data_IF_588684966721
#
_entry.id   IF_588684966721
#
_cell.length_a   1.000
_cell.length_b   1.000
_cell.length_c   1.000
_cell.angle_alpha   90.00
_cell.angle_beta   90.00
_cell.angle_gamma   90.00
#
_symmetry.space_group_name_H-M   'P 1'
#
loop_
_entity.id
_entity.type
_entity.pdbx_description
1 polymer ?
#
# COMPACT_ATOMS: atom_id res chain seq x y z
N UNK A 1 -18.82 8.22 21.77
CA UNK A 1 -19.58 6.70 22.32
C UNK A 1 -18.78 5.52 23.28
N UNK A 2 -17.62 5.74 23.24
CA UNK A 2 -16.88 5.13 24.16
C UNK A 2 -15.67 5.70 25.06
N UNK A 3 -15.05 5.32 26.02
CA UNK A 3 -14.16 5.62 26.78
C UNK A 3 -13.22 4.81 26.77
N UNK A 4 -11.84 5.25 27.39
CA UNK A 4 -10.46 4.24 27.15
C UNK A 4 -10.82 3.68 28.75
N UNK A 5 -10.98 2.61 28.56
CA UNK A 5 -10.75 1.88 29.74
C UNK A 5 -9.06 1.39 30.22
N UNK A 6 -8.27 1.00 29.20
CA UNK A 6 -7.21 0.45 29.56
C UNK A 6 -6.49 0.67 28.27
N UNK A 7 -4.90 1.94 28.11
CA UNK A 7 -4.16 2.11 27.08
C UNK A 7 -2.52 1.50 27.44
N UNK A 8 -2.39 0.40 26.49
CA UNK A 8 -0.63 -0.10 26.60
C UNK A 8 0.02 -0.12 25.25
N UNK A 9 0.36 0.75 25.32
CA UNK A 9 1.47 1.27 24.03
C UNK A 9 1.84 -0.02 23.66
N UNK A 10 1.95 0.30 22.28
CA UNK A 10 2.36 -1.07 21.47
C UNK A 10 1.88 -2.44 21.70
N UNK A 11 0.76 -2.54 22.62
CA UNK A 11 0.16 -3.63 22.52
C UNK A 11 -1.18 -3.47 22.61
N UNK A 12 -2.09 -2.96 23.47
CA UNK A 12 -3.64 -2.81 23.12
C UNK A 12 -4.00 -1.19 23.94
N UNK A 13 -5.42 -1.12 23.10
CA UNK A 13 -6.18 -0.40 23.59
C UNK A 13 -7.96 -1.03 23.84
N UNK A 14 -8.31 -0.89 24.93
CA UNK A 14 -9.54 -1.44 25.23
C UNK A 14 -10.06 -0.09 25.61
N UNK A 15 -11.01 -0.18 24.83
CA UNK A 15 -12.65 1.07 25.22
C UNK A 15 -13.69 0.14 25.64
N UNK A 16 -14.57 0.67 26.65
CA UNK A 16 -16.39 0.34 27.29
C UNK A 16 -16.91 1.46 26.98
N UNK A 17 -18.20 0.99 26.80
CA UNK A 17 -19.41 1.74 26.08
C UNK A 17 -19.40 2.52 27.53
N UNK A 18 -19.76 3.99 26.76
CA UNK A 18 -20.27 5.31 27.71
C UNK A 18 -21.62 5.27 27.40
N UNK A 19 -22.58 4.98 28.52
CA UNK A 19 -23.97 4.54 28.79
C UNK A 19 -24.62 5.90 28.89
N UNK A 20 -24.06 7.07 29.18
CA UNK A 20 -24.57 8.30 29.31
C UNK A 20 -24.17 9.68 28.06
N UNK A 21 -23.90 8.73 26.71
CA UNK A 21 -23.25 9.13 25.51
C UNK A 21 -24.60 9.95 24.78
N UNK A 22 -24.52 11.25 24.56
CA UNK A 22 -25.55 12.22 24.07
C UNK A 22 -26.23 11.91 22.77
N UNK A 23 -25.38 10.75 21.76
CA UNK A 23 -26.12 10.20 21.16
C UNK A 23 -26.69 8.72 20.90
N UNK A 24 -26.88 8.73 22.69
CA UNK A 24 -27.22 7.53 22.86
C UNK A 24 -26.06 6.03 23.28
N UNK A 25 -26.93 4.97 23.42
CA UNK A 25 -25.90 4.09 24.02
C UNK A 25 -24.80 3.05 22.92
N UNK A 26 -23.88 2.59 22.86
CA UNK A 26 -23.28 2.15 21.60
C UNK A 26 -23.57 0.56 21.50
N UNK A 27 -23.71 -0.17 20.39
CA UNK A 27 -24.45 -1.29 20.79
C UNK A 27 -23.06 -2.38 21.41
N UNK A 28 -21.56 -1.78 21.31
CA UNK A 28 -20.73 -3.04 21.87
C UNK A 28 -20.54 -2.35 23.27
N UNK A 29 -20.61 -3.42 24.22
CA UNK A 29 -20.12 -3.08 25.52
C UNK A 29 -18.40 -2.97 25.64
N UNK A 30 -17.64 -3.13 24.64
CA UNK A 30 -16.34 -3.19 24.77
C UNK A 30 -15.71 -3.43 23.34
N UNK A 31 -14.47 -2.47 23.14
CA UNK A 31 -13.78 -3.02 21.70
C UNK A 31 -12.21 -2.97 22.34
N UNK A 32 -11.72 -4.28 21.82
CA UNK A 32 -9.84 -3.57 22.28
C UNK A 32 -9.61 -4.12 20.82
N UNK A 33 -8.55 -3.07 20.96
CA UNK A 33 -7.74 -2.71 19.64
C UNK A 33 -6.30 -3.83 20.11
N UNK A 34 -5.75 -4.66 19.58
CA UNK A 34 -4.66 -5.34 19.83
C UNK A 34 -3.61 -5.32 18.56
N UNK A 35 -2.41 -4.34 19.09
CA UNK A 35 -1.28 -4.32 17.79
C UNK A 35 -0.99 -5.88 17.42
N UNK A 36 -0.71 -6.56 16.43
CA UNK A 36 -0.21 -7.52 15.58
C UNK A 36 0.15 -7.30 14.52
N UNK A 37 1.47 -6.77 14.46
CA UNK A 37 2.53 -6.60 13.15
C UNK A 37 2.41 -7.40 12.27
N UNK A 38 2.41 -8.67 12.81
CA UNK A 38 2.65 -9.98 11.25
C UNK A 38 1.38 -10.12 10.79
N UNK A 39 1.14 -10.32 8.92
CA UNK A 39 -0.09 -10.56 9.21
C UNK A 39 -0.59 -11.85 8.85
N UNK A 40 0.16 -12.90 9.03
CA UNK A 40 -0.03 -14.01 9.03
C UNK A 40 -0.63 -14.39 10.27
N UNK A 41 0.15 -13.64 11.70
CA UNK A 41 -1.19 -13.83 12.78
C UNK A 41 -2.02 -13.20 12.98
N UNK A 42 -2.06 -12.16 12.26
CA UNK A 42 -3.54 -11.69 12.41
C UNK A 42 -4.41 -12.04 10.99
N UNK A 43 -4.25 -12.71 10.18
CA UNK A 43 -5.31 -14.00 9.44
C UNK A 43 -5.51 -14.90 10.58
N UNK A 44 -3.92 -15.51 10.98
CA UNK A 44 -4.77 -17.16 11.94
C UNK A 44 -5.70 -16.52 12.72
N UNK A 45 -5.29 -15.53 13.95
CA UNK A 45 -6.20 -14.91 14.72
C UNK A 45 -7.70 -14.90 14.02
N UNK A 46 -7.60 -14.06 13.12
CA UNK A 46 -8.99 -13.81 12.23
C UNK A 46 -9.84 -15.15 11.99
N UNK A 47 -9.11 -16.30 11.85
CA UNK A 47 -9.38 -17.74 11.11
C UNK A 47 -9.68 -18.58 12.40
N UNK A 48 -8.87 -18.65 13.39
CA UNK A 48 -9.54 -18.89 14.64
C UNK A 48 -10.12 -18.37 15.64
N UNK A 49 -10.97 -17.32 15.51
CA UNK A 49 -12.35 -16.56 15.92
C UNK A 49 -11.10 -16.22 17.33
N UNK A 50 -9.84 -16.14 17.58
CA UNK A 50 -9.37 -15.13 18.69
C UNK A 50 -9.73 -13.48 18.48
N UNK A 51 -9.83 -12.80 16.86
CA UNK A 51 -10.06 -11.94 16.61
C UNK A 51 -11.61 -11.98 16.06
N UNK A 52 -12.49 -11.02 15.72
CA UNK A 52 -13.41 -10.48 15.47
C UNK A 52 -13.26 -9.70 13.98
N UNK A 53 -12.37 -8.73 14.08
CA UNK A 53 -12.28 -8.17 12.90
C UNK A 53 -10.72 -7.84 12.70
N UNK A 54 -10.24 -7.85 11.62
CA UNK A 54 -8.50 -7.63 11.55
C UNK A 54 -8.51 -6.48 10.18
N UNK A 55 -7.97 -5.63 10.31
CA UNK A 55 -7.69 -5.09 9.13
C UNK A 55 -6.19 -4.76 8.85
N UNK A 56 -6.09 -3.93 7.44
CA UNK A 56 -4.70 -4.16 6.85
C UNK A 56 -4.21 -5.41 6.27
N UNK A 57 -5.00 -6.23 5.98
CA UNK A 57 -5.25 -7.77 5.26
C UNK A 57 -4.44 -6.97 3.55
N UNK A 58 -3.02 -7.47 3.39
CA UNK A 58 -2.55 -7.52 2.18
C UNK A 58 -3.71 -7.83 0.63
N UNK A 59 -3.99 -7.57 -0.24
CA UNK A 59 -5.08 -7.76 -1.18
C UNK A 59 -4.33 -9.25 -1.77
N UNK A 60 -3.13 -9.46 -1.52
CA UNK A 60 -2.91 -11.30 -2.44
C UNK A 60 -3.11 -12.09 -1.32
N UNK A 61 -3.60 -11.57 0.10
CA UNK A 61 -3.94 -12.31 1.13
C UNK A 61 -5.98 -12.46 0.99
N UNK A 62 -5.99 -11.62 0.53
CA UNK A 62 -7.43 -11.56 0.80
C UNK A 62 -8.39 -13.01 -0.05
N UNK A 63 -8.04 -13.40 -1.01
CA UNK A 63 -8.67 -14.92 -1.75
C UNK A 63 -8.91 -15.89 -0.75
N UNK A 64 -7.66 -16.02 0.11
CA UNK A 64 -7.54 -16.75 0.94
C UNK A 64 -8.75 -16.90 2.07
N UNK A 65 -9.10 -15.45 2.89
CA UNK A 65 -9.97 -15.58 4.09
C UNK A 65 -11.76 -15.35 3.16
N UNK A 66 -12.08 -14.96 1.67
CA UNK A 66 -12.81 -14.68 1.01
C UNK A 66 -13.36 -16.22 0.79
N UNK A 67 -13.17 -17.57 0.74
CA UNK A 67 -12.90 -18.99 0.55
C UNK A 67 -13.97 -19.10 2.29
N UNK A 68 -13.69 -19.02 2.85
CA UNK A 68 -14.30 -19.12 4.11
C UNK A 68 -15.60 -18.24 4.66
N UNK A 69 -16.79 -19.02 4.53
CA UNK A 69 -17.78 -18.44 4.59
C UNK A 69 -18.93 -17.48 5.71
N UNK A 70 -17.76 -17.40 6.69
CA UNK A 70 -17.83 -16.95 8.31
C UNK A 70 -17.51 -15.66 8.06
N UNK A 71 -16.73 -15.21 7.27
CA UNK A 71 -15.76 -13.83 7.10
C UNK A 71 -16.71 -13.27 5.71
N UNK A 72 -16.80 -11.96 5.93
CA UNK A 72 -17.16 -10.25 5.27
C UNK A 72 -15.85 -9.88 4.99
N UNK A 73 -15.47 -9.33 3.97
CA UNK A 73 -14.05 -8.45 3.37
C UNK A 73 -15.32 -7.37 2.92
N UNK A 74 -14.74 -6.68 3.63
CA UNK A 74 -15.00 -4.80 3.01
C UNK A 74 -13.74 -4.19 2.81
N UNK A 75 -13.94 -3.18 1.92
CA UNK A 75 -12.66 -2.50 1.72
C UNK A 75 -12.89 -2.01 0.25
N UNK A 76 -11.71 -1.11 -0.18
CA UNK A 76 -12.36 -0.28 -1.33
C UNK A 76 -10.71 0.07 -1.67
N UNK A 77 -10.64 0.60 -3.10
CA UNK A 77 -9.47 1.61 -3.78
C UNK A 77 -9.51 3.04 -2.73
N UNK A 78 -8.65 3.02 -2.19
CA UNK A 78 -8.02 4.40 -1.87
C UNK A 78 -7.52 5.35 -2.89
N UNK A 79 -7.34 7.00 -2.66
CA UNK A 79 -7.33 7.90 -3.39
C UNK A 79 -5.38 8.12 -2.99
N UNK A 80 -5.11 6.98 -3.01
CA UNK A 80 -3.50 6.99 -2.31
C UNK A 80 -2.80 6.44 -3.56
N UNK A 81 -1.90 7.69 -4.11
CA UNK A 81 -0.65 6.90 -5.31
C UNK A 81 0.52 6.42 -4.36
N UNK A 82 1.36 5.35 -4.31
CA UNK A 82 2.58 5.16 -4.34
C UNK A 82 3.46 5.53 -5.35
N UNK A 83 4.33 6.23 -4.74
CA UNK A 83 5.52 7.39 -5.39
C UNK A 83 7.01 6.97 -5.28
N UNK A 84 8.06 7.08 -6.18
CA UNK A 84 9.12 7.12 -6.27
C UNK A 84 10.00 8.48 -6.18
N UNK A 85 10.20 9.13 -5.14
CA UNK A 85 10.61 10.05 -5.55
C UNK A 85 12.14 10.48 -5.24
N UNK A 86 12.42 11.10 -6.64
CA UNK A 86 14.23 11.57 -7.15
C UNK A 86 14.46 12.40 -6.62
N UNK A 87 15.89 11.79 -5.75
CA UNK A 87 16.80 13.21 -4.98
C UNK A 87 17.31 13.64 -6.31
N UNK A 88 17.40 14.29 -6.99
CA UNK A 88 17.91 15.45 -8.01
C UNK A 88 19.58 15.94 -8.00
N UNK A 89 19.33 16.13 -6.57
CA UNK A 89 21.03 16.06 -5.44
C UNK A 89 21.87 15.31 -5.86
N UNK A 90 21.24 13.67 -5.88
CA UNK A 90 22.19 12.69 -6.19
C UNK A 90 23.13 12.67 -7.72
N UNK A 91 24.01 12.44 -7.54
CA UNK A 91 24.92 12.62 -9.14
C UNK A 91 24.11 11.79 -10.07
N UNK A 92 23.66 10.54 -9.83
CA UNK A 92 23.04 9.82 -11.04
C UNK A 92 21.62 10.37 -11.90
N UNK A 93 21.03 10.65 -10.48
CA UNK A 93 19.85 11.06 -10.52
C UNK A 93 19.59 12.57 -11.01
N UNK A 94 20.51 13.30 -11.46
CA UNK A 94 20.43 14.37 -11.68
C UNK A 94 20.29 14.34 -13.45
N UNK A 95 20.56 13.18 -14.16
CA UNK A 95 19.88 13.20 -15.79
C UNK A 95 18.51 12.61 -15.55
N UNK A 96 18.18 13.35 -16.34
CA UNK A 96 16.84 12.94 -16.42
C UNK A 96 16.36 11.89 -17.27
N UNK A 97 17.43 11.37 -18.08
CA UNK A 97 17.27 10.13 -18.67
C UNK A 97 17.80 9.15 -18.08
N UNK A 98 18.51 8.94 -16.76
CA UNK A 98 18.39 7.92 -15.51
C UNK A 98 16.71 7.83 -15.08
N UNK A 99 16.43 9.21 -14.74
CA UNK A 99 14.90 8.90 -13.95
C UNK A 99 14.23 8.22 -14.91
N UNK A 100 13.82 8.67 -15.77
CA UNK A 100 13.04 8.18 -17.14
C UNK A 100 12.98 6.63 -17.34
N UNK A 101 14.14 6.11 -17.74
CA UNK A 101 14.59 4.32 -17.45
C UNK A 101 14.45 4.28 -16.53
N UNK A 102 14.66 4.74 -15.05
CA UNK A 102 14.21 4.00 -14.15
C UNK A 102 12.15 3.31 -14.23
N UNK A 103 11.57 4.23 -14.90
CA UNK A 103 10.77 4.80 -14.72
C UNK A 103 10.20 3.51 -15.56
N UNK A 104 10.26 3.69 -17.34
CA UNK A 104 10.52 2.35 -17.70
C UNK A 104 10.71 1.08 -17.56
N UNK A 105 11.55 0.71 -16.47
CA UNK A 105 11.87 -0.50 -16.28
C UNK A 105 10.79 -1.02 -14.85
N UNK A 106 10.20 -0.15 -14.25
CA UNK A 106 9.48 -1.05 -13.61
C UNK A 106 7.53 -0.99 -14.45
N UNK A 107 7.69 -2.61 -14.58
CA UNK A 107 6.16 -3.26 -14.71
C UNK A 107 5.46 -3.34 -13.31
N UNK A 108 4.54 -2.25 -14.02
CA UNK A 108 3.26 -1.64 -12.87
C UNK A 108 2.15 -2.85 -12.52
N UNK A 109 2.00 -3.14 -14.04
CA UNK A 109 0.62 -4.12 -14.54
C UNK A 109 1.20 -6.01 -13.34
N UNK A 110 1.98 -5.97 -13.71
CA UNK A 110 2.72 -7.05 -13.10
C UNK A 110 2.93 -7.16 -11.53
N UNK A 111 3.30 -5.35 -10.87
CA UNK A 111 2.55 -5.40 -9.25
C UNK A 111 1.40 -5.00 -8.90
N UNK A 112 0.91 -4.80 -9.81
CA UNK A 112 -0.76 -4.84 -9.05
C UNK A 112 -1.40 -6.31 -9.34
N UNK A 113 -0.88 -6.75 -10.54
CA UNK A 113 -1.79 -8.74 -10.41
C UNK A 113 -0.81 -9.19 -9.46
N UNK A 114 0.21 -9.27 -9.08
CA UNK A 114 0.62 -10.19 -8.04
C UNK A 114 0.26 -9.95 -6.84
N UNK A 115 0.20 -8.63 -6.22
CA UNK A 115 0.73 -8.02 -4.76
C UNK A 115 -0.63 -7.32 -4.74
N UNK A 116 -1.57 -6.96 -5.58
CA UNK A 116 -3.06 -6.59 -5.37
C UNK A 116 -3.99 -7.49 -5.92
N UNK A 117 -3.29 -9.01 -6.36
CA UNK A 117 -4.74 -9.71 -6.84
C UNK A 117 -5.11 -9.31 -7.94
N UNK A 118 -4.85 -7.76 -8.64
CA UNK A 118 -6.07 -6.98 -9.67
C UNK A 118 -6.58 -6.21 -9.14
N UNK A 119 -6.70 -6.01 -7.88
CA UNK A 119 -7.93 -5.06 -7.05
C UNK A 119 -7.53 -3.30 -7.26
N UNK A 120 -6.67 -3.14 -7.64
CA UNK A 120 -5.86 -1.89 -8.07
C UNK A 120 -6.04 -1.57 -9.56
N UNK A 121 -5.26 -0.38 -9.49
CA UNK A 121 -5.03 0.39 -11.39
C UNK A 121 -3.99 0.98 -10.88
N UNK A 122 -3.62 1.02 -12.09
CA UNK A 122 -2.20 1.67 -12.34
C UNK A 122 -2.61 2.96 -12.63
N UNK A 123 -2.58 4.28 -11.74
CA UNK A 123 -3.17 5.39 -12.36
C UNK A 123 -2.37 5.89 -13.28
N UNK A 124 -3.13 7.27 -13.73
CA UNK A 124 -2.35 8.03 -14.92
C UNK A 124 -1.62 9.17 -14.49
N UNK A 125 -0.54 9.04 -13.54
CA UNK A 125 0.01 10.05 -13.16
C UNK A 125 -0.27 10.33 -11.78
N UNK A 126 -0.21 11.71 -11.18
CA UNK A 126 -0.67 11.90 -9.49
C UNK A 126 -2.18 12.45 -9.77
N UNK A 127 -3.33 11.51 -10.92
CA UNK A 127 -4.66 11.64 -10.48
C UNK A 127 -5.26 10.57 -10.48
N UNK A 128 -6.70 10.62 -10.29
CA UNK A 128 -7.76 9.44 -10.36
C UNK A 128 -8.71 9.86 -11.14
N UNK A 129 -9.96 9.38 -11.78
CA UNK A 129 -10.92 9.64 -12.66
C UNK A 129 -11.81 10.48 -11.33
N UNK A 130 -11.80 10.25 -10.22
CA UNK A 130 -12.35 10.58 -9.30
C UNK A 130 -12.57 12.21 -9.22
N UNK A 131 -11.23 12.78 -10.04
CA UNK A 131 -10.90 14.51 -9.74
C UNK A 131 -11.69 15.30 -10.75
N UNK A 132 -12.80 14.74 -11.43
CA UNK A 132 -13.82 15.33 -12.24
C UNK A 132 -13.23 16.00 -13.61
N UNK A 133 -13.10 17.21 -13.46
CA UNK A 133 -12.79 18.18 -14.19
C UNK A 133 -10.89 18.83 -13.77
N UNK A 134 -10.74 18.07 -13.04
CA UNK A 134 -9.04 18.02 -12.75
C UNK A 134 -8.73 16.63 -13.41
N UNK A 135 -9.05 15.87 -13.68
CA UNK A 135 -8.84 14.87 -14.56
C UNK A 135 -8.22 14.79 -15.87
N UNK A 136 -7.06 14.98 -16.60
CA UNK A 136 -6.70 14.58 -17.75
C UNK A 136 -6.94 13.53 -18.18
N UNK A 137 -7.66 12.81 -18.92
CA UNK A 137 -7.48 11.19 -19.27
C UNK A 137 -6.73 11.06 -20.46
N UNK A 138 -6.36 11.85 -21.31
CA UNK A 138 -4.77 11.69 -22.05
C UNK A 138 -3.87 11.70 -21.57
N UNK A 139 -3.37 12.00 -20.60
CA UNK A 139 -2.45 12.18 -20.61
C UNK A 139 -1.34 10.59 -19.77
N UNK A 140 -0.16 10.94 -20.86
CA UNK A 140 0.57 9.56 -21.29
C UNK A 140 1.38 9.55 -20.06
N UNK A 141 1.57 8.27 -19.22
CA UNK A 141 2.62 8.07 -18.37
C UNK A 141 3.41 7.29 -19.05
N UNK A 142 4.80 6.85 -18.81
CA UNK A 142 5.90 6.32 -19.16
C UNK A 142 5.09 5.03 -18.88
N UNK A 143 5.10 4.03 -20.42
CA UNK A 143 4.84 2.74 -20.29
C UNK A 143 6.43 1.70 -19.63
N UNK A 144 5.85 0.40 -19.44
CA UNK A 144 6.94 -0.54 -19.06
C UNK A 144 7.60 -0.81 -20.62
N UNK A 145 8.85 -0.53 -20.51
CA UNK A 145 9.94 -0.86 -21.71
C UNK A 145 11.23 -0.58 -21.30
N UNK A 146 11.41 -1.86 -21.20
CA UNK A 146 13.12 -2.45 -20.62
C UNK A 146 14.05 -1.91 -21.76
N UNK A 147 14.00 -1.84 -23.20
CA UNK A 147 14.73 -1.84 -24.53
C UNK A 147 15.16 -0.37 -24.35
N UNK A 148 13.86 0.59 -24.49
CA UNK A 148 13.38 2.10 -24.10
C UNK A 148 14.36 2.50 -22.35
N UNK A 149 14.14 1.79 -21.84
CA UNK A 149 15.10 2.24 -20.35
C UNK A 149 16.55 1.76 -20.55
N UNK A 150 16.92 0.71 -21.11
CA UNK A 150 18.75 0.50 -21.67
C UNK A 150 18.92 1.40 -22.89
N UNK A 151 18.26 1.80 -23.73
CA UNK A 151 18.71 3.17 -24.13
C UNK A 151 19.31 4.31 -23.60
N UNK A 152 17.99 4.85 -22.97
CA UNK A 152 18.09 6.05 -22.13
C UNK A 152 19.49 5.81 -21.44
N UNK A 153 19.70 4.55 -20.29
CA UNK A 153 20.92 4.90 -19.73
C UNK A 153 21.88 4.48 -20.37
N UNK A 154 22.39 4.12 -21.88
CA UNK A 154 23.41 4.45 -22.34
C UNK A 154 23.77 5.75 -23.20
N UNK A 155 22.74 6.43 -23.40
CA UNK A 155 22.53 7.67 -23.90
C UNK A 155 22.96 8.47 -22.75
N UNK A 156 22.43 8.19 -21.38
CA UNK A 156 22.93 8.95 -19.87
C UNK A 156 24.46 9.00 -19.88
N UNK A 157 25.36 7.82 -20.52
CA UNK A 157 26.58 7.33 -19.91
C UNK A 157 26.41 6.59 -18.45
N UNK A 158 25.14 6.36 -18.25
CA UNK A 158 24.89 5.61 -17.01
C UNK A 158 26.18 4.02 -16.66
N UNK A 159 27.07 3.72 -16.11
CA UNK A 159 27.80 2.79 -15.61
C UNK A 159 27.36 1.75 -14.70
N UNK A 160 26.58 1.85 -14.06
CA UNK A 160 26.09 1.10 -13.28
C UNK A 160 26.42 1.21 -11.44
N UNK A 161 26.61 2.69 -11.79
CA UNK A 161 27.00 3.59 -10.00
C UNK A 161 25.80 2.98 -9.52
N UNK A 162 25.93 2.66 -8.02
CA UNK A 162 25.00 2.61 -7.19
C UNK A 162 23.77 2.92 -6.61
N UNK A 163 22.66 3.58 -6.67
CA UNK A 163 21.73 4.60 -6.64
C UNK A 163 21.07 4.13 -5.10
N UNK A 164 21.23 4.47 -4.00
CA UNK A 164 20.25 4.05 -2.99
C UNK A 164 19.15 4.13 -3.00
N UNK A 165 18.24 2.78 -2.42
CA UNK A 165 17.02 3.17 -2.35
C UNK A 165 16.60 3.28 -0.92
N UNK A 166 15.68 4.49 -0.75
CA UNK A 166 14.92 4.49 1.02
C UNK A 166 13.55 4.08 1.30
N UNK A 167 13.23 3.06 1.92
CA UNK A 167 11.88 3.05 1.78
C UNK A 167 11.51 2.80 3.48
N UNK A 168 10.53 2.93 3.87
CA UNK A 168 10.04 2.81 5.82
C UNK A 168 9.35 1.18 5.66
N UNK A 169 9.85 1.17 6.77
CA UNK A 169 9.26 -0.63 6.75
C UNK A 169 7.83 -0.23 7.50
N UNK A 170 7.05 -1.63 6.91
CA UNK A 170 5.78 -2.15 7.41
C UNK A 170 5.00 -0.79 7.89
N UNK A 171 5.37 0.46 6.38
CA UNK A 171 4.36 1.74 6.95
C UNK A 171 3.17 1.60 5.71
N UNK A 172 3.37 1.10 5.14
CA UNK A 172 2.27 0.92 3.68
C UNK A 172 2.47 -0.52 3.49
N UNK A 173 0.98 -1.00 3.10
CA UNK A 173 0.26 -2.83 2.80
C UNK A 173 1.34 -2.97 1.66
N UNK A 174 2.48 -3.99 1.45
CA UNK A 174 2.91 -4.72 1.13
C UNK A 174 4.20 -3.97 0.41
N UNK A 175 5.00 -2.82 1.09
CA UNK A 175 5.60 -2.04 0.80
C UNK A 175 7.02 -2.69 0.56
N UNK A 176 7.52 -3.28 1.52
CA UNK A 176 8.46 -4.31 1.43
C UNK A 176 8.70 -4.95 0.22
N UNK A 177 7.49 -5.77 -0.45
CA UNK A 177 7.33 -6.59 -1.25
C UNK A 177 7.68 -5.82 -2.55
N UNK A 178 6.71 -4.73 -3.00
CA UNK A 178 7.21 -3.74 -3.64
C UNK A 178 8.14 -3.31 -3.84
N UNK A 179 8.98 -2.54 -3.57
CA UNK A 179 10.84 -2.46 -3.55
C UNK A 179 11.28 -3.49 -3.59
N UNK A 180 11.20 -4.61 -3.35
CA UNK A 180 12.00 -5.79 -3.93
C UNK A 180 11.44 -6.08 -5.38
N UNK A 181 10.38 -6.10 -5.38
CA UNK A 181 9.94 -6.17 -7.29
C UNK A 181 10.77 -5.49 -8.00
N UNK A 182 10.55 -4.11 -7.54
CA UNK A 182 11.27 -3.14 -8.07
C UNK A 182 12.77 -2.81 -8.42
N UNK A 183 14.07 -3.38 -7.37
CA UNK A 183 15.37 -3.55 -7.48
C UNK A 183 15.41 -4.25 -7.83
N UNK A 184 14.77 -5.73 -9.10
CA UNK A 184 15.23 -6.94 -9.36
C UNK A 184 14.85 -6.53 -10.63
#
# INVERSE_FOLDING_TARGET
>A
PYMVAEFRPDVSLTLVAHDEYWGGRPPLRQIRFVEVPEVSSRINGLLSGEYQFACDIPPDQIPGIERVRAFEVQGGTVLNHRLIVFDRNHAQLRDARVRRAMTHAIDRNAIVESLWAGRTQVPRGLQWPYYDQMFIADWEVPRYDVAEARRLLREAGYRGEPIPYRLLNNYYTNQNATAQVMVE
#
